data_IF_464844297019
#
_entry.id   IF_464844297019
#
_cell.length_a   1.000
_cell.length_b   1.000
_cell.length_c   1.000
_cell.angle_alpha   90.00
_cell.angle_beta   90.00
_cell.angle_gamma   90.00
#
_symmetry.space_group_name_H-M   'P 1'
#
loop_
_entity.id
_entity.type
_entity.pdbx_description
1 polymer ?
#
# COMPACT_ATOMS: atom_id res chain seq x y z
N UNK A 1 -13.25 1.62 -39.74
CA UNK A 1 -13.30 3.04 -38.83
C UNK A 1 -11.68 3.07 -38.76
N UNK A 2 -10.79 4.59 -38.78
CA UNK A 2 -9.73 4.08 -38.63
C UNK A 2 -9.35 4.76 -36.90
N UNK A 3 -8.67 3.93 -36.51
CA UNK A 3 -8.55 3.61 -34.91
C UNK A 3 -7.77 5.39 -34.93
N UNK A 4 -7.86 5.90 -34.38
CA UNK A 4 -6.87 7.00 -33.47
C UNK A 4 -6.41 6.83 -32.01
N UNK A 5 -5.25 6.73 -32.27
CA UNK A 5 -4.49 6.88 -30.44
C UNK A 5 -4.95 8.03 -30.04
N UNK A 6 -5.38 8.27 -28.65
CA UNK A 6 -5.36 8.95 -27.38
C UNK A 6 -4.28 9.99 -27.87
N UNK A 7 -2.83 9.59 -27.56
CA UNK A 7 -1.52 9.92 -28.22
C UNK A 7 -0.92 11.10 -29.10
N UNK A 8 -2.02 10.64 -29.86
CA UNK A 8 -2.07 11.45 -31.38
C UNK A 8 -2.76 12.69 -31.07
N UNK A 9 -4.29 12.46 -30.82
CA UNK A 9 -5.11 13.87 -29.93
C UNK A 9 -4.70 14.59 -29.44
N UNK A 10 -3.71 13.97 -28.24
CA UNK A 10 -3.12 15.10 -26.82
C UNK A 10 -1.78 15.65 -27.95
N UNK A 11 -1.39 15.27 -28.96
CA UNK A 11 -0.05 15.99 -29.54
C UNK A 11 -0.43 16.68 -30.52
N UNK A 12 -1.71 16.11 -31.07
CA UNK A 12 -2.05 17.47 -32.15
C UNK A 12 -3.23 18.63 -31.26
N UNK A 13 -3.43 18.32 -30.28
CA UNK A 13 -4.10 19.39 -29.19
C UNK A 13 -2.84 20.55 -28.52
N UNK A 14 -1.57 20.13 -28.01
CA UNK A 14 -0.64 20.61 -27.75
C UNK A 14 0.40 21.04 -28.89
N UNK A 15 0.27 20.77 -30.12
CA UNK A 15 1.46 21.27 -31.00
C UNK A 15 1.85 22.92 -30.96
N UNK A 16 0.12 23.39 -31.27
CA UNK A 16 0.11 24.57 -31.49
C UNK A 16 0.65 25.64 -30.78
N UNK A 17 1.31 26.71 -31.62
CA UNK A 17 2.30 27.75 -30.58
C UNK A 17 1.67 28.73 -30.07
N UNK A 18 0.12 28.97 -30.61
CA UNK A 18 -0.84 29.73 -29.76
C UNK A 18 -1.76 28.54 -28.93
N UNK A 19 -1.69 28.88 -27.76
CA UNK A 19 -2.96 27.91 -27.23
C UNK A 19 -4.16 27.48 -27.91
N UNK A 20 -4.01 26.19 -27.88
CA UNK A 20 -5.06 26.27 -29.04
C UNK A 20 -6.40 26.06 -28.15
N UNK A 21 -7.81 26.90 -28.88
CA UNK A 21 -8.57 27.13 -28.05
C UNK A 21 -9.33 25.89 -28.03
N UNK A 22 -9.91 24.80 -28.31
CA UNK A 22 -10.23 23.56 -27.71
C UNK A 22 -9.67 22.84 -26.52
N UNK A 23 -8.06 23.18 -26.67
CA UNK A 23 -7.67 22.64 -25.55
C UNK A 23 -7.88 23.48 -24.29
N UNK A 24 -7.71 24.96 -24.15
CA UNK A 24 -8.19 25.57 -23.38
C UNK A 24 -9.86 25.33 -22.72
N UNK A 25 -10.77 24.70 -23.62
CA UNK A 25 -12.21 24.93 -23.42
C UNK A 25 -11.92 23.73 -22.46
N UNK A 26 -11.19 22.53 -22.95
CA UNK A 26 -10.79 21.28 -21.84
C UNK A 26 -10.45 21.79 -20.52
N UNK A 27 -9.46 22.57 -20.78
CA UNK A 27 -8.64 22.65 -19.60
C UNK A 27 -9.47 23.64 -18.48
N UNK A 28 -10.58 24.65 -19.03
CA UNK A 28 -11.53 25.17 -18.11
C UNK A 28 -12.49 24.03 -17.70
N UNK A 29 -13.19 22.86 -18.36
CA UNK A 29 -13.90 22.21 -18.41
C UNK A 29 -13.56 21.24 -17.14
N UNK A 30 -12.47 20.74 -17.54
CA UNK A 30 -11.50 20.01 -15.89
C UNK A 30 -11.77 20.80 -14.80
N UNK A 31 -11.56 22.01 -14.88
CA UNK A 31 -11.61 23.10 -13.59
C UNK A 31 -12.82 22.99 -13.12
N UNK A 32 -13.61 23.21 -13.95
CA UNK A 32 -15.31 22.96 -13.31
C UNK A 32 -15.50 21.38 -12.57
N UNK A 33 -14.92 20.73 -13.10
CA UNK A 33 -15.50 19.21 -12.83
C UNK A 33 -14.78 19.40 -11.06
N UNK A 34 -13.44 19.70 -11.32
CA UNK A 34 -12.49 19.84 -10.07
C UNK A 34 -13.28 21.13 -8.72
N UNK A 35 -13.25 22.06 -9.37
CA UNK A 35 -14.13 22.51 -8.27
C UNK A 35 -15.54 22.09 -8.01
N UNK A 36 -16.36 21.16 -8.34
CA UNK A 36 -17.52 20.59 -8.17
C UNK A 36 -16.94 19.25 -7.33
N UNK A 37 -16.25 18.61 -7.64
CA UNK A 37 -15.35 17.70 -6.24
C UNK A 37 -14.89 18.58 -4.87
N UNK A 38 -14.01 19.17 -5.22
CA UNK A 38 -13.97 20.45 -4.31
C UNK A 38 -14.97 20.84 -2.98
N UNK A 39 -15.78 21.02 -3.71
CA UNK A 39 -17.16 21.46 -2.65
C UNK A 39 -17.84 20.34 -2.43
N UNK A 40 -18.19 19.08 -3.10
CA UNK A 40 -18.40 18.02 -2.54
C UNK A 40 -17.31 17.41 -1.39
N UNK A 41 -16.09 17.28 -1.25
CA UNK A 41 -15.22 17.32 -0.63
C UNK A 41 -15.15 18.36 0.50
N UNK A 42 -15.40 19.38 0.88
CA UNK A 42 -15.92 20.16 1.93
C UNK A 42 -16.87 19.91 2.73
N UNK A 43 -17.73 19.65 2.15
CA UNK A 43 -19.17 19.37 2.96
C UNK A 43 -19.27 17.81 3.47
N UNK A 44 -19.05 17.24 2.57
CA UNK A 44 -18.67 15.68 3.08
C UNK A 44 -18.24 15.14 3.53
N UNK A 45 -18.11 15.04 4.91
CA UNK A 45 -16.61 14.44 5.92
C UNK A 45 -16.42 13.01 5.37
N UNK A 46 -17.88 12.13 5.40
CA UNK A 46 -17.57 10.73 4.64
C UNK A 46 -16.29 10.60 3.54
N UNK A 47 -16.87 11.09 2.35
CA UNK A 47 -16.22 11.08 1.20
C UNK A 47 -14.88 11.31 1.64
N UNK A 48 -14.41 12.60 2.67
CA UNK A 48 -13.45 13.13 2.90
C UNK A 48 -12.72 11.82 3.51
N UNK A 49 -13.02 11.12 4.50
CA UNK A 49 -12.67 9.94 5.37
C UNK A 49 -12.33 8.66 4.21
N UNK A 50 -13.21 8.46 3.76
CA UNK A 50 -12.93 7.56 2.42
C UNK A 50 -11.67 7.67 1.66
N UNK A 51 -11.03 9.15 1.06
CA UNK A 51 -10.36 9.43 0.57
C UNK A 51 -8.97 9.70 1.23
N UNK A 52 -9.23 9.97 2.60
CA UNK A 52 -7.57 9.98 3.27
C UNK A 52 -7.71 8.56 3.87
N UNK A 53 -8.51 7.24 3.55
CA UNK A 53 -7.80 6.01 3.87
C UNK A 53 -7.53 5.63 2.33
N UNK A 54 -7.76 5.65 2.10
CA UNK A 54 -7.17 5.32 0.46
C UNK A 54 -5.80 6.00 -0.03
N UNK A 55 -5.20 7.54 0.33
CA UNK A 55 -4.54 8.10 0.49
C UNK A 55 -3.42 7.40 1.91
N UNK A 56 -3.73 7.07 2.68
CA UNK A 56 -2.71 6.83 3.62
C UNK A 56 -2.57 5.03 3.59
N UNK A 57 -3.33 4.48 2.81
CA UNK A 57 -2.89 3.39 2.28
C UNK A 57 -1.98 2.98 1.04
N UNK A 58 -1.91 4.25 0.59
CA UNK A 58 -0.98 4.67 -0.59
C UNK A 58 0.45 4.88 -0.06
N UNK A 59 0.32 5.71 1.13
CA UNK A 59 1.70 6.28 2.03
C UNK A 59 2.38 5.22 2.26
N UNK A 60 1.39 4.43 3.06
CA UNK A 60 2.02 3.49 3.57
C UNK A 60 2.65 2.55 2.88
N UNK A 61 1.99 1.79 1.98
CA UNK A 61 2.87 1.20 0.83
C UNK A 61 3.96 1.90 0.35
N UNK A 62 4.12 3.21 0.37
CA UNK A 62 5.59 3.77 -0.65
C UNK A 62 6.62 3.99 0.47
N UNK A 63 5.89 4.11 2.23
CA UNK A 63 6.69 4.01 2.95
C UNK A 63 7.37 2.89 3.28
N UNK A 64 6.74 1.64 2.94
CA UNK A 64 7.25 0.21 3.06
C UNK A 64 8.36 0.13 1.93
N UNK A 65 8.13 0.04 0.94
CA UNK A 65 8.76 0.51 -0.18
C UNK A 65 10.26 1.17 -0.03
N UNK A 66 9.78 2.31 0.57
CA UNK A 66 11.20 3.07 1.17
C UNK A 66 12.50 2.64 2.65
N UNK A 67 11.41 1.72 2.79
CA UNK A 67 12.12 1.15 4.58
C UNK A 67 12.68 0.43 3.45
N UNK A 68 12.40 -0.61 2.69
CA UNK A 68 12.83 -1.73 1.79
C UNK A 68 14.36 -1.39 1.01
N UNK A 69 13.68 -0.40 0.20
CA UNK A 69 15.08 0.45 0.10
C UNK A 69 16.02 0.59 0.33
N UNK A 70 15.94 1.30 1.76
CA UNK A 70 17.25 1.84 2.63
C UNK A 70 18.08 1.20 3.13
N UNK A 71 17.42 -0.53 3.56
CA UNK A 71 18.31 -1.32 3.66
C UNK A 71 19.47 -2.16 2.73
N UNK A 72 18.08 -1.74 1.43
CA UNK A 72 19.58 -2.47 0.14
C UNK A 72 20.64 -1.10 0.00
N UNK A 73 20.46 -0.20 0.63
CA UNK A 73 21.61 0.71 0.37
C UNK A 73 21.76 2.24 0.36
N UNK A 74 20.47 2.61 0.41
CA UNK A 74 19.83 3.78 -0.13
C UNK A 74 19.82 4.35 -1.43
N UNK A 75 20.62 3.38 -2.48
CA UNK A 75 20.46 4.03 -3.90
C UNK A 75 19.36 2.49 -4.64
N UNK A 76 18.78 3.06 -5.49
CA UNK A 76 18.24 2.10 -6.49
C UNK A 76 20.09 1.62 -7.40
N UNK A 77 19.86 0.36 -7.37
CA UNK A 77 21.04 -0.62 -7.69
C UNK A 77 21.10 -0.87 -8.81
N UNK A 78 21.57 0.04 -10.19
CA UNK A 78 21.56 -0.04 -11.78
C UNK A 78 21.95 1.34 -12.31
N UNK A 79 23.14 1.15 -12.93
CA UNK A 79 23.54 2.25 -13.83
C UNK A 79 22.84 2.81 -14.73
N UNK A 80 21.69 1.53 -15.26
CA UNK A 80 21.21 1.31 -16.42
C UNK A 80 19.67 1.38 -16.32
N UNK A 81 18.60 1.96 -16.93
CA UNK A 81 17.08 2.42 -16.87
C UNK A 81 16.75 1.16 -16.44
N UNK A 82 17.17 -0.40 -17.52
CA UNK A 82 16.42 -1.42 -17.64
C UNK A 82 16.97 -2.08 -15.82
N UNK A 83 17.75 -1.81 -15.17
CA UNK A 83 18.32 -2.42 -14.12
C UNK A 83 17.39 -1.71 -13.09
N UNK A 84 17.38 -0.48 -13.39
CA UNK A 84 16.33 0.10 -11.96
C UNK A 84 15.26 -0.43 -12.41
N UNK A 85 14.52 -0.52 -13.05
CA UNK A 85 13.13 -1.52 -13.00
C UNK A 85 12.80 -1.95 -12.62
N UNK A 86 14.30 -3.04 -12.96
CA UNK A 86 14.29 -4.48 -12.57
C UNK A 86 14.05 -4.65 -11.16
N UNK A 87 15.10 -3.48 -10.51
CA UNK A 87 15.32 -3.59 -8.66
C UNK A 87 13.83 -2.89 -8.39
N UNK A 88 13.45 -1.93 -9.18
CA UNK A 88 12.05 -1.05 -8.40
C UNK A 88 11.11 -2.36 -8.36
N UNK A 89 11.02 -3.23 -9.30
CA UNK A 89 10.03 -4.71 -9.68
C UNK A 89 10.42 -5.83 -8.22
N UNK A 90 11.30 -5.93 -8.18
CA UNK A 90 11.89 -6.67 -7.20
C UNK A 90 11.65 -6.23 -5.66
N UNK A 91 11.42 -4.59 -5.79
CA UNK A 91 11.25 -4.23 -4.01
C UNK A 91 9.57 -4.25 -4.46
N UNK A 92 9.00 -3.90 -5.30
CA UNK A 92 7.70 -4.12 -5.28
C UNK A 92 6.99 -5.44 -4.89
N UNK A 93 7.65 -6.55 -5.39
CA UNK A 93 7.01 -8.25 -4.98
C UNK A 93 7.67 -8.14 -3.96
N UNK A 94 8.41 -7.95 -3.39
CA UNK A 94 9.42 -8.31 -1.78
C UNK A 94 8.06 -7.58 -0.62
N UNK A 95 7.71 -5.98 -1.53
CA UNK A 95 6.42 -5.62 -0.17
C UNK A 95 5.34 -6.04 -0.39
N UNK A 96 4.97 -6.85 -1.58
CA UNK A 96 3.47 -7.97 -2.03
C UNK A 96 3.59 -8.92 -0.58
N UNK A 97 5.14 -9.05 -0.70
CA UNK A 97 4.87 -10.43 0.43
C UNK A 97 4.83 -10.21 1.83
N UNK A 98 5.33 -9.24 2.07
CA UNK A 98 5.38 -8.65 3.84
C UNK A 98 3.92 -8.29 3.90
N UNK A 99 2.97 -7.84 2.80
CA UNK A 99 1.66 -7.28 3.19
C UNK A 99 0.88 -8.57 2.84
N UNK A 100 1.39 -9.78 2.14
CA UNK A 100 0.69 -10.73 2.18
C UNK A 100 0.96 -11.61 3.16
N UNK A 101 1.89 -11.80 4.08
CA UNK A 101 2.57 -12.69 5.01
C UNK A 101 0.99 -11.65 6.03
N UNK A 102 1.33 -10.41 6.64
CA UNK A 102 0.60 -9.63 7.28
C UNK A 102 -0.82 -9.88 7.23
N UNK A 103 -1.33 -10.19 6.42
CA UNK A 103 -3.04 -10.28 6.08
C UNK A 103 -3.25 -11.65 6.19
N UNK A 104 -2.55 -12.67 5.67
CA UNK A 104 -2.44 -14.25 6.23
C UNK A 104 -2.91 -14.09 7.05
N UNK A 105 -1.72 -13.70 8.07
CA UNK A 105 -1.48 -13.75 9.54
C UNK A 105 -2.59 -13.22 10.08
N UNK A 106 -3.15 -11.35 10.33
CA UNK A 106 -4.35 -11.25 10.62
C UNK A 106 -5.96 -11.81 10.49
N UNK A 107 -6.07 -12.34 9.04
CA UNK A 107 -6.88 -13.15 8.93
C UNK A 107 -7.22 -14.77 9.82
N UNK A 108 -5.75 -15.26 9.57
CA UNK A 108 -5.58 -16.44 10.51
C UNK A 108 -6.21 -16.24 12.72
N UNK A 109 -5.52 -15.01 12.91
CA UNK A 109 -6.22 -14.24 14.25
C UNK A 109 -7.51 -13.98 14.18
N UNK A 110 -7.97 -13.50 13.48
CA UNK A 110 -9.46 -12.96 13.23
C UNK A 110 -10.51 -14.12 13.19
N UNK A 111 -10.15 -15.33 12.44
CA UNK A 111 -10.53 -16.66 12.46
C UNK A 111 -10.60 -16.98 13.72
N UNK A 112 -9.69 -17.55 14.55
CA UNK A 112 -9.41 -17.97 16.04
C UNK A 112 -9.93 -16.89 16.77
N UNK A 113 -10.19 -15.86 16.60
CA UNK A 113 -11.05 -14.79 17.59
C UNK A 113 -12.23 -14.79 17.55
N UNK A 114 -12.92 -15.53 16.13
CA UNK A 114 -14.26 -15.39 15.88
C UNK A 114 -14.55 -16.53 16.59
N UNK A 115 -13.82 -17.91 16.53
CA UNK A 115 -14.23 -18.90 17.24
C UNK A 115 -14.33 -19.07 18.49
N UNK A 116 -13.47 -18.19 18.95
CA UNK A 116 -13.68 -17.89 20.72
C UNK A 116 -14.61 -17.03 21.44
N UNK A 117 -15.26 -16.40 20.19
CA UNK A 117 -16.62 -15.61 20.74
C UNK A 117 -15.94 -14.07 21.18
N UNK A 118 -14.67 -13.77 21.36
CA UNK A 118 -14.18 -12.39 21.75
C UNK A 118 -14.13 -11.30 20.40
N UNK A 119 -15.33 -10.96 21.01
CA UNK A 119 -15.83 -9.44 19.97
C UNK A 119 -14.92 -8.47 19.91
N UNK A 120 -14.39 -8.21 21.42
CA UNK A 120 -12.77 -6.98 21.43
C UNK A 120 -11.99 -7.36 20.69
N UNK A 121 -11.09 -8.57 20.39
CA UNK A 121 -10.08 -8.80 20.15
C UNK A 121 -10.66 -8.38 18.40
N UNK A 122 -11.72 -9.54 17.96
CA UNK A 122 -11.59 -9.00 16.43
C UNK A 122 -11.87 -7.41 16.15
N UNK A 123 -12.59 -6.75 17.52
CA UNK A 123 -12.54 -5.12 16.67
C UNK A 123 -11.49 -4.84 16.44
N UNK A 124 -9.97 -4.74 17.71
CA UNK A 124 -8.60 -4.78 17.25
C UNK A 124 -8.34 -5.29 16.17
N UNK A 125 -8.10 -6.35 15.95
CA UNK A 125 -7.46 -7.15 15.08
C UNK A 125 -8.34 -6.37 13.44
N UNK A 126 -9.18 -6.04 13.08
CA UNK A 126 -9.90 -4.48 12.31
C UNK A 126 -9.20 -3.88 12.06
N UNK A 127 -8.79 -2.92 13.35
CA UNK A 127 -7.97 -1.86 13.11
C UNK A 127 -6.57 -1.81 12.34
N UNK A 128 -5.78 -2.65 12.51
CA UNK A 128 -4.52 -3.69 12.24
C UNK A 128 -4.86 -3.28 10.83
N UNK A 129 -3.25 -2.26 10.11
CA UNK A 129 -2.79 -2.35 9.13
C UNK A 129 -2.03 -3.26 8.14
N UNK A 130 -2.73 -4.26 7.41
CA UNK A 130 -2.05 -5.07 6.61
C UNK A 130 -0.66 -4.87 6.22
N UNK A 131 -0.72 -3.42 5.93
CA UNK A 131 0.83 -2.52 5.56
C UNK A 131 1.80 -2.04 6.37
N UNK A 132 1.31 -2.53 7.53
CA UNK A 132 2.37 -2.68 8.75
C UNK A 132 3.69 -3.22 8.77
N UNK A 133 4.65 -2.02 8.90
CA UNK A 133 5.69 -3.13 8.77
C UNK A 133 6.93 -2.48 9.52
N UNK A 134 6.67 -2.02 10.44
CA UNK A 134 7.59 -1.93 11.56
C UNK A 134 7.72 -3.35 12.77
N UNK A 135 7.11 -3.79 12.87
CA UNK A 135 7.06 -5.29 13.85
C UNK A 135 8.05 -6.17 12.15
N UNK A 136 8.57 -6.15 11.37
CA UNK A 136 9.25 -7.01 10.37
C UNK A 136 10.79 -6.20 11.32
N UNK A 137 11.81 -7.21 11.79
CA UNK A 137 13.63 -6.87 11.52
C UNK A 137 13.68 -7.00 10.29
N UNK A 138 14.73 -6.20 9.64
CA UNK A 138 14.73 -5.61 8.54
C UNK A 138 15.97 -5.54 8.60
N UNK A 139 17.03 -5.75 9.61
CA UNK A 139 18.08 -5.38 9.60
C UNK A 139 18.84 -6.21 11.06
N UNK A 140 19.80 -7.05 10.25
CA UNK A 140 20.52 -7.91 11.29
C UNK A 140 20.95 -9.36 11.05
N UNK A 141 21.61 -9.95 11.86
CA UNK A 141 22.17 -11.47 11.39
C UNK A 141 20.63 -12.25 11.40
N UNK A 142 20.01 -12.95 10.24
CA UNK A 142 19.60 -14.17 9.84
C UNK A 142 19.93 -15.25 10.08
N UNK A 143 19.70 -16.20 11.06
CA UNK A 143 19.99 -17.53 11.23
C UNK A 143 18.83 -18.30 10.25
N UNK A 144 19.01 -19.00 8.87
CA UNK A 144 18.37 -19.68 8.30
C UNK A 144 18.08 -21.11 8.99
N UNK A 145 17.32 -21.80 9.82
CA UNK A 145 17.08 -23.11 10.04
C UNK A 145 16.98 -24.02 8.57
N UNK A 146 17.47 -24.73 8.32
CA UNK A 146 17.03 -26.05 7.10
C UNK A 146 16.66 -26.94 8.00
N UNK A 147 15.45 -26.31 8.32
CA UNK A 147 14.16 -27.03 9.14
C UNK A 147 12.90 -27.47 7.96
N UNK A 148 12.79 -28.92 7.70
CA UNK A 148 11.85 -29.43 6.45
C UNK A 148 10.26 -28.72 6.68
N UNK A 149 10.11 -28.19 8.06
CA UNK A 149 9.02 -28.05 8.56
C UNK A 149 8.61 -26.63 8.35
N UNK A 150 7.15 -26.79 7.40
CA UNK A 150 6.82 -25.76 6.45
C UNK A 150 5.90 -24.82 7.61
N UNK A 151 6.41 -23.56 7.46
CA UNK A 151 5.82 -22.67 8.60
C UNK A 151 4.46 -22.65 8.29
N UNK A 152 3.42 -22.94 9.72
CA UNK A 152 2.28 -23.14 9.42
C UNK A 152 1.55 -21.56 10.42
N UNK A 153 1.19 -20.74 9.31
CA UNK A 153 0.55 -19.39 9.74
C UNK A 153 -0.56 -19.65 10.77
N UNK A 154 -1.16 -20.22 10.83
CA UNK A 154 -2.53 -20.88 12.02
C UNK A 154 -1.72 -21.30 13.40
N UNK A 155 -0.72 -22.05 13.05
CA UNK A 155 -0.14 -22.21 14.73
C UNK A 155 0.29 -21.07 15.51
N UNK A 156 0.93 -20.43 14.08
CA UNK A 156 1.75 -18.91 14.63
C UNK A 156 0.60 -18.11 15.36
N UNK A 157 -0.61 -17.63 14.71
CA UNK A 157 -1.91 -17.17 14.99
C UNK A 157 -1.85 -17.75 16.22
N UNK A 158 -2.02 -19.47 16.47
CA UNK A 158 -2.31 -19.96 18.11
C UNK A 158 -1.47 -19.17 18.82
N UNK A 159 -0.16 -19.60 18.91
CA UNK A 159 0.81 -19.29 19.68
C UNK A 159 0.79 -17.50 20.20
N UNK A 160 0.51 -16.70 18.87
CA UNK A 160 0.08 -15.39 19.33
C UNK A 160 -0.84 -15.02 19.97
N UNK A 161 -1.78 -15.79 20.40
CA UNK A 161 -3.29 -15.58 21.21
C UNK A 161 -2.65 -16.01 22.53
N UNK A 162 -1.74 -17.20 22.60
CA UNK A 162 -1.70 -17.61 24.50
C UNK A 162 -0.28 -16.86 25.01
N UNK A 163 0.75 -16.06 24.05
CA UNK A 163 1.31 -15.18 24.50
C UNK A 163 0.66 -13.90 25.12
N UNK A 164 -0.08 -13.35 26.37
CA UNK A 164 -0.17 -12.51 26.93
C UNK A 164 0.72 -11.26 26.37
N UNK A 165 2.28 -11.18 26.28
CA UNK A 165 3.21 -10.50 26.45
C UNK A 165 3.24 -9.44 24.88
N UNK A 166 2.74 -10.39 23.69
CA UNK A 166 2.62 -9.32 22.68
C UNK A 166 1.11 -8.47 21.93
N UNK A 167 1.01 -7.51 23.61
CA UNK A 167 0.41 -7.08 23.40
C UNK A 167 0.55 -6.19 21.87
N UNK A 168 -0.90 -6.09 21.25
CA UNK A 168 -1.54 -5.99 20.25
C UNK A 168 -0.72 -4.40 19.49
N UNK A 169 -0.70 -3.55 20.68
CA UNK A 169 -0.43 -2.48 20.78
C UNK A 169 1.56 -2.02 20.05
N UNK A 170 1.89 -3.07 19.83
CA UNK A 170 3.41 -3.08 18.81
C UNK A 170 2.84 -2.81 17.36
N UNK A 171 1.56 -3.26 16.80
CA UNK A 171 0.94 -3.22 15.47
C UNK A 171 0.49 -2.00 15.08
N UNK A 172 -0.02 -1.40 16.11
CA UNK A 172 -0.49 0.23 16.35
C UNK A 172 0.15 1.13 16.28
N UNK A 173 1.57 1.20 14.93
CA UNK A 173 2.22 2.87 14.67
C UNK A 173 2.42 2.64 13.61
N UNK A 174 0.66 2.88 12.55
CA UNK A 174 0.78 3.58 11.27
C UNK A 174 -0.52 4.40 11.40
N UNK A 175 -1.33 5.60 12.19
CA UNK A 175 -2.15 6.57 11.73
C UNK A 175 -1.31 7.23 10.76
#
# INVERSE_FOLDING_TARGET
MKETSQSTVIRKLSSYTKTNSTLKALIEFDKIIMSIYMLKYIDDVEMRRCVHRALNRGEAFHQLRSAILKISGKQLLGKTDKMLEINNQRNKILACCMIYYNTALLSALLEQAKQRGDEALCNEIKRLSPVAWQHFNMLGTFTFCKSEKLINIHEVAKLLLEDETINVRFISLAE
#
